data_IF_234972656694
#
_entry.id   IF_234972656694
#
_cell.length_a   1.000
_cell.length_b   1.000
_cell.length_c   1.000
_cell.angle_alpha   90.00
_cell.angle_beta   90.00
_cell.angle_gamma   90.00
#
_symmetry.space_group_name_H-M   'P 1'
#
loop_
_entity.id
_entity.type
_entity.pdbx_description
1 polymer ?
#
# COMPACT_ATOMS: atom_id res chain seq x y z
N UNK A 1 13.79 -59.99 14.89
CA UNK A 1 14.29 -58.59 15.60
C UNK A 1 13.65 -57.77 15.17
N UNK A 2 12.49 -57.12 15.59
CA UNK A 2 11.72 -56.11 15.45
C UNK A 2 12.99 -55.18 15.39
N UNK A 3 12.94 -54.55 14.27
CA UNK A 3 13.72 -53.01 13.90
C UNK A 3 12.58 -51.80 14.89
N UNK A 4 13.21 -50.99 15.81
CA UNK A 4 12.70 -50.13 16.30
C UNK A 4 13.22 -48.74 15.51
N UNK A 5 11.95 -47.89 14.84
CA UNK A 5 11.86 -46.45 14.42
C UNK A 5 11.95 -45.39 15.11
N UNK A 6 13.19 -45.11 15.56
CA UNK A 6 13.37 -43.66 16.33
C UNK A 6 12.85 -42.32 15.36
N UNK A 7 12.18 -41.26 15.93
CA UNK A 7 12.53 -40.28 14.71
C UNK A 7 11.19 -39.96 13.91
N UNK A 8 9.98 -41.28 14.60
CA UNK A 8 8.86 -41.30 13.16
C UNK A 8 8.18 -40.30 13.30
N UNK A 9 7.63 -39.75 14.53
CA UNK A 9 6.41 -38.91 15.26
C UNK A 9 6.74 -37.62 14.48
N UNK A 10 8.71 -37.25 14.38
CA UNK A 10 9.26 -35.97 14.68
C UNK A 10 9.22 -35.54 12.82
N UNK A 11 9.60 -36.56 12.31
CA UNK A 11 9.26 -36.43 10.69
C UNK A 11 8.04 -36.18 9.92
N UNK A 12 7.05 -36.96 10.87
CA UNK A 12 5.52 -36.87 9.99
C UNK A 12 5.19 -35.25 10.59
N UNK A 13 5.47 -35.00 11.89
CA UNK A 13 5.40 -33.49 12.27
C UNK A 13 5.70 -32.41 11.38
N UNK A 14 7.05 -32.78 10.70
CA UNK A 14 7.86 -31.72 10.15
C UNK A 14 7.29 -31.51 8.52
N UNK A 15 7.41 -33.07 8.30
CA UNK A 15 6.00 -32.91 6.93
C UNK A 15 5.02 -32.51 6.99
N UNK A 16 3.99 -32.45 8.17
CA UNK A 16 2.86 -31.93 7.74
C UNK A 16 2.65 -30.30 7.81
N UNK A 17 3.60 -29.84 8.63
CA UNK A 17 3.83 -28.50 9.16
C UNK A 17 4.30 -27.64 7.99
N UNK A 18 5.37 -28.36 7.08
CA UNK A 18 6.23 -27.72 6.31
C UNK A 18 4.98 -26.80 5.34
N UNK A 19 3.89 -26.81 4.75
CA UNK A 19 3.17 -26.32 3.76
C UNK A 19 2.72 -24.69 4.34
N UNK A 20 2.49 -24.92 5.64
CA UNK A 20 1.92 -23.83 6.85
C UNK A 20 3.18 -23.23 7.22
N UNK A 21 4.42 -23.44 7.40
CA UNK A 21 5.80 -23.05 7.18
C UNK A 21 6.08 -21.74 6.01
N UNK A 22 6.14 -22.77 5.01
CA UNK A 22 6.37 -22.20 3.67
C UNK A 22 5.26 -21.12 3.19
N UNK A 23 4.06 -20.79 3.31
CA UNK A 23 2.75 -19.99 3.66
C UNK A 23 3.64 -18.38 4.24
N UNK A 24 3.61 -19.03 5.80
CA UNK A 24 3.23 -18.10 6.88
C UNK A 24 4.60 -17.53 7.16
N UNK A 25 5.84 -17.98 6.72
CA UNK A 25 7.07 -17.67 7.61
C UNK A 25 8.01 -17.40 5.86
N UNK A 26 8.14 -18.27 5.14
CA UNK A 26 8.63 -17.93 3.96
C UNK A 26 8.15 -17.21 3.15
N UNK A 27 6.97 -17.36 2.12
CA UNK A 27 6.64 -16.81 1.17
C UNK A 27 6.02 -15.31 1.61
N UNK A 28 5.60 -15.16 2.95
CA UNK A 28 5.09 -14.30 3.25
C UNK A 28 6.12 -13.00 3.85
N UNK A 29 7.75 -13.35 4.11
CA UNK A 29 8.66 -12.38 4.30
C UNK A 29 9.36 -12.29 3.15
N UNK A 30 9.63 -13.12 2.15
CA UNK A 30 9.85 -12.92 0.80
C UNK A 30 8.98 -11.80 0.29
N UNK A 31 7.30 -11.90 -0.19
CA UNK A 31 6.93 -10.84 -0.52
C UNK A 31 7.18 -9.77 0.17
N UNK A 32 7.17 -9.68 1.38
CA UNK A 32 7.55 -7.98 2.39
C UNK A 32 8.27 -7.44 1.70
N UNK A 33 9.91 -8.51 1.59
CA UNK A 33 11.22 -8.03 1.32
C UNK A 33 10.96 -7.52 0.07
N UNK A 34 10.50 -7.76 -1.24
CA UNK A 34 10.33 -7.24 -2.53
C UNK A 34 9.70 -6.63 -2.39
N UNK A 35 8.57 -6.15 -1.42
CA UNK A 35 7.19 -4.83 -1.68
C UNK A 35 8.34 -4.13 -0.99
N UNK A 36 9.20 -4.37 -0.03
CA UNK A 36 10.14 -2.87 0.84
C UNK A 36 10.90 -2.01 -0.12
N UNK A 37 11.47 -2.71 -1.44
CA UNK A 37 12.51 -2.32 -2.56
C UNK A 37 11.30 -1.20 -3.21
N UNK A 38 10.24 -1.46 -3.56
CA UNK A 38 9.46 -0.87 -4.50
C UNK A 38 8.64 0.26 -3.41
N UNK A 39 8.50 0.34 -2.25
CA UNK A 39 8.37 0.67 -1.23
C UNK A 39 8.79 2.08 -0.76
N UNK A 40 10.39 1.73 -0.74
CA UNK A 40 11.48 2.66 -0.53
C UNK A 40 11.63 3.95 -1.42
N UNK A 41 11.56 3.12 -2.92
CA UNK A 41 11.98 3.72 -3.69
C UNK A 41 10.70 4.94 -4.33
N UNK A 42 9.41 4.48 -3.84
CA UNK A 42 8.25 5.11 -3.55
C UNK A 42 8.38 6.36 -2.94
N UNK A 43 9.14 5.97 -1.88
CA UNK A 43 8.99 7.34 -0.90
C UNK A 43 10.10 8.50 -1.36
N UNK A 44 11.26 7.73 -1.77
CA UNK A 44 11.95 8.28 -2.47
C UNK A 44 11.39 9.56 -3.58
N UNK A 45 10.87 8.96 -4.43
CA UNK A 45 10.01 9.31 -5.57
C UNK A 45 9.06 10.76 -5.12
N UNK A 46 8.41 10.87 -4.55
CA UNK A 46 7.31 11.09 -4.12
C UNK A 46 7.94 12.41 -3.52
N UNK A 47 7.24 13.96 -4.31
CA UNK A 47 7.51 15.08 -3.99
C UNK A 47 6.60 15.65 -2.40
N UNK A 48 6.39 15.45 -1.95
CA UNK A 48 5.40 15.12 -0.25
C UNK A 48 5.73 14.06 0.11
N UNK A 49 6.40 14.58 1.81
CA UNK A 49 7.22 14.38 3.06
C UNK A 49 5.43 13.35 3.10
N UNK A 50 4.23 13.71 3.31
CA UNK A 50 3.16 13.58 3.82
C UNK A 50 2.68 12.13 2.95
N UNK A 51 2.80 12.45 1.96
CA UNK A 51 2.59 11.13 1.29
C UNK A 51 3.56 9.70 1.16
N UNK A 52 5.18 10.44 1.29
CA UNK A 52 6.42 9.70 1.33
C UNK A 52 6.23 9.08 2.93
N UNK A 53 5.72 9.75 3.90
CA UNK A 53 5.56 9.21 5.19
C UNK A 53 4.11 7.94 5.12
N UNK A 54 3.26 8.02 4.17
CA UNK A 54 2.40 7.08 4.36
C UNK A 54 2.36 6.29 3.71
N UNK A 55 2.81 6.12 2.92
CA UNK A 55 3.46 4.74 1.95
C UNK A 55 3.85 3.74 2.94
N UNK A 56 2.60 2.39 2.67
CA UNK A 56 3.50 1.23 3.66
C UNK A 56 2.83 -0.05 2.75
N UNK A 57 3.74 -1.05 3.23
CA UNK A 57 3.93 -2.47 2.22
C UNK A 57 2.52 -3.23 3.27
N UNK A 58 1.53 -4.18 2.71
CA UNK A 58 0.63 -5.10 2.96
C UNK A 58 0.94 -5.77 2.60
N UNK A 59 1.08 -7.07 3.05
CA UNK A 59 1.32 -8.78 2.90
C UNK A 59 -0.08 -9.95 3.15
N UNK A 60 -0.42 -10.54 2.46
CA UNK A 60 -1.67 -10.82 2.56
C UNK A 60 -1.73 -11.96 1.71
N UNK A 61 -1.81 -13.90 2.47
CA UNK A 61 -1.82 -15.14 1.98
C UNK A 61 -3.24 -15.44 1.56
N UNK A 62 -3.38 -15.61 0.51
CA UNK A 62 -4.72 -15.83 -0.03
C UNK A 62 -5.31 -17.28 0.40
N UNK A 63 -6.06 -17.16 1.38
CA UNK A 63 -6.79 -18.47 2.28
C UNK A 63 -7.44 -19.52 0.89
N UNK A 64 -6.18 -20.56 1.59
CA UNK A 64 -6.34 -22.24 0.64
C UNK A 64 -6.13 -21.42 -1.18
N UNK A 65 -4.62 -20.83 -0.84
CA UNK A 65 -4.54 -20.70 -2.03
C UNK A 65 -2.62 -20.21 -1.91
N UNK A 66 -1.95 -21.00 -2.68
CA UNK A 66 -0.75 -20.88 -2.30
C UNK A 66 0.31 -19.27 -2.45
N UNK A 67 -0.75 -18.62 -3.43
CA UNK A 67 -0.32 -17.39 -3.79
C UNK A 67 -0.45 -16.39 -2.43
N UNK A 68 0.43 -15.69 -2.02
CA UNK A 68 1.06 -14.58 -1.26
C UNK A 68 0.96 -13.41 -2.37
N UNK A 69 0.60 -12.55 -2.38
CA UNK A 69 0.61 -11.15 -2.59
C UNK A 69 0.56 -10.08 -1.77
N UNK A 70 2.03 -8.97 -1.94
CA UNK A 70 2.68 -8.17 -1.32
C UNK A 70 1.74 -6.94 -1.86
N UNK A 71 1.45 -5.59 -1.14
CA UNK A 71 0.82 -4.46 -1.68
C UNK A 71 1.71 -3.01 -1.43
N UNK A 72 2.26 -2.36 -2.08
CA UNK A 72 2.81 -0.81 -1.52
C UNK A 72 1.45 -0.27 -1.86
N UNK A 73 1.26 0.41 -0.70
CA UNK A 73 -0.24 1.38 -0.48
C UNK A 73 0.20 2.13 -0.11
N UNK A 74 -0.79 3.73 -0.14
CA UNK A 74 -0.41 4.96 0.49
C UNK A 74 -1.39 4.31 1.53
N UNK A 75 -1.19 5.02 3.32
CA UNK A 75 -2.52 4.60 4.08
C UNK A 75 -1.82 5.91 4.93
N UNK A 76 -3.15 6.50 5.81
CA UNK A 76 -2.77 7.54 6.43
C UNK A 76 -3.03 8.73 5.95
N UNK A 77 -2.23 10.12 7.15
CA UNK A 77 -2.88 11.44 6.63
C UNK A 77 -2.52 11.72 5.08
N UNK A 78 -1.51 11.32 4.72
CA UNK A 78 -1.20 11.79 3.04
C UNK A 78 -2.04 10.66 2.21
N UNK A 79 -3.11 10.39 2.43
CA UNK A 79 -3.48 8.93 0.87
C UNK A 79 -4.42 9.82 0.69
N UNK A 80 -4.91 11.04 1.22
CA UNK A 80 -5.84 11.46 0.42
C UNK A 80 -4.96 12.72 -0.77
N UNK A 81 -3.81 12.49 -0.91
CA UNK A 81 -3.10 13.31 -1.60
C UNK A 81 -2.78 12.55 -2.82
N UNK A 82 -2.68 11.46 -2.14
CA UNK A 82 -1.73 10.69 -3.18
C UNK A 82 -2.22 10.45 -4.56
N UNK A 83 -3.34 10.16 -4.81
CA UNK A 83 -3.84 9.70 -6.15
C UNK A 83 -4.05 11.14 -7.20
N UNK A 84 -3.90 12.41 -6.55
CA UNK A 84 -3.57 13.56 -7.29
C UNK A 84 -1.97 14.25 -7.72
N UNK A 85 -1.77 13.51 -6.64
CA UNK A 85 0.28 13.24 -7.11
C UNK A 85 -0.16 12.29 -8.17
N UNK A 86 -0.01 10.68 -8.14
CA UNK A 86 0.20 10.20 -8.86
C UNK A 86 -0.55 10.44 -10.56
N UNK A 87 -2.04 10.72 -10.58
CA UNK A 87 -1.90 10.98 -11.88
C UNK A 87 -2.26 12.64 -12.22
N UNK A 88 -2.46 13.61 -11.49
CA UNK A 88 -2.26 15.08 -11.64
C UNK A 88 -4.11 15.21 -11.98
N UNK A 89 -4.26 16.06 -12.30
CA UNK A 89 -5.47 16.74 -12.46
C UNK A 89 -6.21 17.67 -13.78
N UNK A 90 -7.10 16.98 -14.33
CA UNK A 90 -7.51 18.15 -15.80
C UNK A 90 -7.95 19.45 -15.12
N UNK A 91 -7.86 20.46 -16.40
CA UNK A 91 -8.28 21.74 -15.98
C UNK A 91 -9.99 21.68 -15.28
N UNK A 92 -10.79 22.18 -14.71
CA UNK A 92 -11.66 21.80 -14.49
C UNK A 92 -12.38 22.83 -13.58
N UNK A 93 -13.47 23.23 -13.26
CA UNK A 93 -14.22 24.08 -12.97
C UNK A 93 -14.87 23.53 -11.37
N UNK A 94 -14.47 24.26 -10.47
CA UNK A 94 -14.80 23.69 -8.97
C UNK A 94 -15.98 24.89 -8.20
N UNK A 95 -17.16 23.94 -8.19
CA UNK A 95 -18.70 24.76 -7.74
C UNK A 95 -19.27 23.81 -6.28
N UNK A 96 -19.48 24.87 -5.56
CA UNK A 96 -20.44 24.24 -4.38
C UNK A 96 -21.79 23.28 -4.91
N UNK A 97 -22.17 21.85 -4.65
CA UNK A 97 -23.27 21.52 -4.82
C UNK A 97 -24.80 22.13 -4.46
N UNK A 98 -25.36 22.38 -5.39
CA UNK A 98 -26.58 22.94 -5.45
C UNK A 98 -27.54 22.76 -4.23
N UNK A 99 -27.32 21.43 -3.63
CA UNK A 99 -28.11 20.47 -2.24
C UNK A 99 -27.53 21.74 -1.07
N UNK A 100 -25.90 21.14 -1.35
CA UNK A 100 -25.33 22.23 -0.04
C UNK A 100 -25.67 23.90 -0.19
N UNK A 101 -26.07 24.51 -1.55
CA UNK A 101 -26.02 25.74 -1.60
C UNK A 101 -27.76 25.84 -1.30
N UNK A 102 -28.54 25.21 -1.27
CA UNK A 102 -30.11 25.24 -0.55
C UNK A 102 -30.94 26.21 -1.56
N UNK A 103 -30.72 26.43 -2.93
CA UNK A 103 -31.28 27.71 -3.87
C UNK A 103 -30.25 28.50 -3.35
N UNK A 104 -29.59 29.49 -2.30
CA UNK A 104 -29.31 30.43 -1.85
C UNK A 104 -28.15 30.97 -2.74
N UNK A 105 -28.41 32.59 -3.18
CA UNK A 105 -27.15 33.12 -4.31
C UNK A 105 -25.50 32.46 -3.20
N UNK A 106 -24.79 33.09 -3.73
CA UNK A 106 -23.19 32.77 -2.38
C UNK A 106 -23.21 33.76 -2.07
N UNK A 107 -23.65 35.44 -2.03
CA UNK A 107 -23.97 36.41 -0.93
C UNK A 107 -24.82 36.00 -0.42
N UNK A 108 -25.84 35.49 -0.19
CA UNK A 108 -26.30 35.00 0.74
C UNK A 108 -26.16 33.88 1.71
N UNK A 109 -25.24 32.80 1.03
CA UNK A 109 -24.90 31.71 2.02
C UNK A 109 -23.79 32.58 2.61
N UNK A 110 -23.06 33.45 2.58
CA UNK A 110 -21.52 34.03 3.54
C UNK A 110 -22.64 34.92 3.98
N UNK A 111 -23.44 35.81 4.14
CA UNK A 111 -24.56 36.31 4.95
C UNK A 111 -24.81 36.02 6.02
N UNK A 112 -25.45 34.46 6.06
CA UNK A 112 -26.03 34.02 6.77
C UNK A 112 -25.36 33.26 7.68
N UNK A 113 -23.85 32.77 7.83
CA UNK A 113 -22.65 32.61 8.22
C UNK A 113 -22.90 30.70 8.68
N UNK A 114 -23.73 30.19 8.76
CA UNK A 114 -24.04 28.92 8.11
C UNK A 114 -23.47 27.66 7.40
N UNK A 115 -23.14 28.48 5.82
CA UNK A 115 -23.25 27.70 4.68
C UNK A 115 -21.83 28.27 3.70
N UNK A 116 -20.57 27.27 3.73
CA UNK A 116 -19.22 27.98 3.12
C UNK A 116 -19.31 27.98 1.85
N UNK A 117 -19.63 29.30 1.26
CA UNK A 117 -18.97 29.77 -0.05
C UNK A 117 -17.57 29.18 -0.13
N UNK A 118 -17.33 29.06 -1.39
CA UNK A 118 -15.99 29.07 -2.35
C UNK A 118 -15.42 30.36 -2.01
N UNK A 119 -14.46 30.26 -0.84
CA UNK A 119 -13.15 31.92 -0.80
C UNK A 119 -12.11 31.38 -1.28
N UNK A 120 -10.90 31.88 -2.45
CA UNK A 120 -10.36 31.44 -2.88
C UNK A 120 -9.88 32.96 -2.85
N UNK A 121 -8.32 32.77 -2.08
CA UNK A 121 -7.60 34.06 -2.09
C UNK A 121 -8.19 35.13 -1.14
N UNK A 122 -9.30 35.18 -0.13
CA UNK A 122 -10.18 36.18 0.06
C UNK A 122 -11.15 36.57 -0.92
N UNK A 123 -11.69 35.68 -2.02
CA UNK A 123 -12.74 36.45 -2.99
C UNK A 123 -13.86 35.35 -3.11
N UNK A 124 -15.01 35.55 -3.16
CA UNK A 124 -16.31 34.54 -3.37
C UNK A 124 -16.52 34.12 -4.62
N UNK A 125 -16.56 33.34 -4.90
CA UNK A 125 -17.43 32.86 -6.28
C UNK A 125 -17.82 31.89 -6.33
N UNK A 126 -18.99 31.53 -7.23
CA UNK A 126 -19.25 30.68 -7.35
C UNK A 126 -19.08 29.25 -7.97
N UNK A 127 -17.90 29.75 -8.97
CA UNK A 127 -17.22 28.44 -9.64
C UNK A 127 -15.81 29.31 -9.88
N UNK A 128 -14.88 28.29 -9.39
CA UNK A 128 -13.69 28.86 -9.60
C UNK A 128 -13.04 27.95 -10.61
N UNK A 129 -12.54 28.58 -12.21
CA UNK A 129 -11.85 27.62 -12.79
C UNK A 129 -10.49 26.61 -12.11
N UNK A 130 -10.00 25.57 -11.98
CA UNK A 130 -8.66 25.55 -11.52
C UNK A 130 -7.56 24.86 -12.80
N UNK A 131 -7.15 25.63 -13.32
CA UNK A 131 -5.90 24.93 -14.36
C UNK A 131 -5.65 23.38 -14.84
N UNK A 132 -5.55 22.58 -12.93
CA UNK A 132 -5.47 21.44 -12.83
C UNK A 132 -3.92 21.16 -11.92
N UNK A 133 -3.52 20.18 -12.57
CA UNK A 133 -2.14 20.51 -11.69
C UNK A 133 -1.03 18.82 -12.54
N UNK A 134 -0.12 18.92 -12.26
CA UNK A 134 0.73 17.75 -13.51
C UNK A 134 0.54 16.99 -12.27
N UNK A 135 1.13 15.57 -13.20
CA UNK A 135 1.02 14.35 -12.21
C UNK A 135 2.99 14.43 -11.96
N UNK A 136 2.99 13.97 -10.65
CA UNK A 136 3.92 13.53 -10.33
C UNK A 136 4.22 11.98 -9.59
N UNK A 137 3.99 11.03 -11.16
CA UNK A 137 3.99 10.01 -10.67
C UNK A 137 4.93 8.74 -9.76
N UNK A 138 4.71 8.32 -8.58
CA UNK A 138 5.64 8.03 -7.68
C UNK A 138 5.38 6.42 -7.12
N UNK A 139 4.09 5.96 -7.92
CA UNK A 139 3.74 4.70 -7.10
C UNK A 139 4.40 3.25 -8.48
N UNK A 140 3.96 3.72 -9.46
CA UNK A 140 3.51 3.09 -11.08
C UNK A 140 5.64 3.53 -11.04
N UNK A 141 6.14 4.12 -11.75
CA UNK A 141 7.97 4.30 -11.69
C UNK A 141 8.42 3.44 -10.89
N UNK A 142 8.39 3.54 -9.47
CA UNK A 142 9.15 2.75 -8.31
C UNK A 142 8.70 1.65 -8.50
N UNK A 143 7.52 0.74 -9.05
CA UNK A 143 7.32 -0.59 -9.67
C UNK A 143 7.72 -1.08 -10.37
N UNK A 144 7.75 -0.29 -11.95
CA UNK A 144 7.95 -0.44 -12.77
C UNK A 144 9.95 -0.20 -13.04
N UNK A 145 10.52 0.22 -12.56
CA UNK A 145 11.82 0.57 -12.43
C UNK A 145 12.62 -0.49 -11.24
N UNK A 146 12.08 -1.37 -10.14
CA UNK A 146 12.34 -2.02 -9.17
C UNK A 146 11.81 -3.29 -9.96
N UNK A 147 11.22 -4.15 -10.25
CA UNK A 147 10.73 -5.54 -11.10
C UNK A 147 12.18 -6.34 -10.36
N UNK A 148 13.56 -5.92 -11.07
CA UNK A 148 14.58 -7.59 -10.84
C UNK A 148 14.77 -7.08 -9.50
N UNK A 149 15.01 -6.41 -8.84
CA UNK A 149 15.62 -5.72 -7.53
C UNK A 149 14.97 -6.53 -6.71
N UNK A 150 13.36 -6.26 -6.73
CA UNK A 150 12.22 -6.70 -6.00
C UNK A 150 12.65 -8.34 -5.77
N UNK A 151 12.66 -8.88 -6.90
CA UNK A 151 12.66 -10.33 -7.10
C UNK A 151 13.88 -10.67 -6.61
N UNK A 152 15.09 -10.26 -6.71
CA UNK A 152 16.48 -10.09 -6.07
C UNK A 152 16.28 -10.35 -4.31
N UNK A 153 15.30 -9.26 -3.98
CA UNK A 153 15.39 -9.48 -2.41
C UNK A 153 14.24 -10.41 -1.97
N UNK A 154 13.31 -10.88 -2.94
CA UNK A 154 12.39 -11.86 -2.53
C UNK A 154 13.43 -13.08 -2.67
N UNK A 155 14.24 -13.59 -3.58
CA UNK A 155 15.35 -14.68 -3.41
C UNK A 155 16.39 -14.29 -2.45
N UNK A 156 16.80 -12.91 -2.08
CA UNK A 156 17.78 -13.32 -0.91
C UNK A 156 16.83 -13.40 0.44
N UNK A 157 16.32 -13.07 0.26
CA UNK A 157 15.44 -13.69 2.17
C UNK A 157 14.82 -15.24 1.87
N UNK A 158 14.50 -16.01 0.63
CA UNK A 158 14.31 -17.30 0.88
C UNK A 158 15.35 -18.07 1.00
N UNK A 159 16.77 -17.69 0.39
CA UNK A 159 17.86 -18.71 0.54
C UNK A 159 18.64 -18.22 1.73
N UNK A 160 18.39 -16.89 2.65
CA UNK A 160 18.58 -16.68 4.04
C UNK A 160 18.03 -17.94 5.18
N UNK A 161 16.50 -18.30 4.37
CA UNK A 161 15.43 -19.03 5.57
C UNK A 161 15.78 -20.54 5.57
N UNK A 162 15.80 -20.62 4.08
CA UNK A 162 15.78 -22.18 3.54
C UNK A 162 16.79 -22.85 4.02
N UNK A 163 17.27 -24.04 4.85
CA UNK A 163 18.26 -24.96 5.45
C UNK A 163 17.71 -26.23 4.99
N UNK A 164 18.72 -26.71 5.32
CA UNK A 164 18.57 -28.61 5.67
C UNK A 164 17.68 -29.08 6.63
N UNK A 165 16.84 -28.13 8.11
CA UNK A 165 16.33 -28.70 9.39
C UNK A 165 15.12 -27.95 8.86
N UNK A 166 15.12 -27.05 8.12
CA UNK A 166 13.68 -26.69 7.71
C UNK A 166 13.64 -25.13 7.58
N UNK A 167 12.35 -24.81 8.01
CA UNK A 167 12.47 -23.06 7.33
C UNK A 167 12.67 -22.62 8.62
N UNK A 168 14.09 -21.32 8.80
CA UNK A 168 13.95 -20.37 9.62
C UNK A 168 13.56 -19.06 10.01
N UNK A 169 12.77 -18.79 11.33
CA UNK A 169 12.50 -17.72 11.92
C UNK A 169 11.00 -17.94 12.28
N UNK A 170 10.22 -16.64 12.49
CA UNK A 170 8.69 -16.25 12.64
C UNK A 170 8.31 -16.20 11.76
N UNK A 171 6.72 -16.71 11.96
CA UNK A 171 5.13 -16.24 10.89
C UNK A 171 5.51 -14.70 11.38
N UNK A 172 5.57 -14.39 10.00
CA UNK A 172 5.12 -12.75 9.31
C UNK A 172 3.56 -12.47 9.90
N UNK A 173 3.10 -11.85 10.76
CA UNK A 173 1.47 -11.79 11.13
C UNK A 173 1.47 -10.90 10.07
N UNK A 174 0.20 -10.51 9.86
CA UNK A 174 -0.64 -10.10 8.68
C UNK A 174 -0.78 -8.77 9.61
N UNK A 175 -0.84 -7.81 9.01
CA UNK A 175 -0.99 -6.73 9.15
C UNK A 175 -2.96 -6.50 8.80
N UNK A 176 -3.60 -6.74 9.54
CA UNK A 176 -5.38 -6.79 9.18
C UNK A 176 -5.39 -5.16 9.74
N UNK A 177 -5.22 -4.14 9.08
CA UNK A 177 -5.81 -2.95 8.99
C UNK A 177 -5.85 -2.49 7.62
#
# INVERSE_FOLDING_TARGET
>A
MMASLKGRTEVARFITGLPAEIETKLLRGAARAAATVVADDAKQRSISAEVSAAVKVRTAAKRGDTTVVAKVQVKGPGSYIAPWLEYGTLPHYISVADEQRGGKSVRRINRLGGAKALAINGKFAKTVYHPGTDAHPFLRPALDANESEAIAAAQGYINSRVTPAGIVGTAENGDDE
#
